data_IF_624910506437
#
_entry.id   IF_624910506437
#
_cell.length_a   1.000
_cell.length_b   1.000
_cell.length_c   1.000
_cell.angle_alpha   90.00
_cell.angle_beta   90.00
_cell.angle_gamma   90.00
#
_symmetry.space_group_name_H-M   'P 1'
#
loop_
_entity.id
_entity.type
_entity.pdbx_description
1 polymer ?
#
# COMPACT_ATOMS: atom_id res chain seq x y z
N UNK A 1 -1.82 -15.47 5.09
CA UNK A 1 -1.16 -13.72 5.22
C UNK A 1 -2.34 -13.11 4.31
N UNK A 2 -2.48 -11.72 4.61
CA UNK A 2 -3.06 -11.06 4.54
C UNK A 2 -2.61 -9.85 3.57
N UNK A 3 -3.99 -9.56 2.36
CA UNK A 3 -3.38 -8.40 1.52
C UNK A 3 -4.65 -7.61 1.43
N UNK A 4 -3.90 -6.24 1.37
CA UNK A 4 -4.75 -4.91 1.29
C UNK A 4 -4.40 -4.41 0.08
N UNK A 5 -5.71 -4.27 -0.29
CA UNK A 5 -5.58 -3.47 -2.09
C UNK A 5 -6.48 -2.68 -2.11
N UNK A 6 -5.91 -1.07 -1.80
CA UNK A 6 -6.43 -0.10 -1.83
C UNK A 6 -6.37 0.91 -3.18
N UNK A 7 -7.73 1.36 -3.35
CA UNK A 7 -7.61 1.50 -4.97
C UNK A 7 -8.28 3.02 -4.87
N UNK A 8 -7.35 4.16 -5.45
CA UNK A 8 -8.02 5.35 -5.06
C UNK A 8 -7.90 6.24 -6.45
N UNK A 9 -8.73 7.41 -6.60
CA UNK A 9 -8.03 8.39 -7.19
C UNK A 9 -8.45 9.90 -5.95
N UNK A 10 -6.71 10.43 -6.91
CA UNK A 10 -6.98 11.84 -6.04
C UNK A 10 -7.27 12.79 -6.55
N UNK A 11 -7.79 14.06 -5.36
CA UNK A 11 -8.02 15.34 -5.69
C UNK A 11 -6.43 15.83 -6.14
N UNK A 12 -6.48 17.09 -6.55
CA UNK A 12 -5.28 17.91 -6.91
C UNK A 12 -4.39 18.21 -5.59
N UNK A 13 -4.85 18.11 -4.55
CA UNK A 13 -4.49 18.07 -3.09
C UNK A 13 -3.32 17.06 -3.13
N UNK A 14 -4.07 15.61 -3.57
CA UNK A 14 -3.65 14.53 -3.14
C UNK A 14 -2.40 14.16 -4.48
N UNK A 15 -2.38 14.91 -4.83
CA UNK A 15 -0.91 14.98 -5.97
C UNK A 15 0.24 16.14 -5.15
N UNK A 16 -0.27 16.92 -4.42
CA UNK A 16 0.70 17.40 -3.86
C UNK A 16 1.94 17.14 -2.85
N UNK A 17 2.52 18.28 -2.42
CA UNK A 17 3.88 18.05 -1.28
C UNK A 17 3.04 17.54 -0.11
N UNK A 18 2.07 18.18 0.20
CA UNK A 18 1.56 17.54 1.59
C UNK A 18 0.82 15.88 1.67
N UNK A 19 0.55 15.64 0.47
CA UNK A 19 0.07 14.08 0.62
C UNK A 19 1.40 13.27 0.53
N UNK A 20 2.53 13.74 -0.29
CA UNK A 20 4.37 13.27 -0.07
C UNK A 20 4.61 12.82 1.46
N UNK A 21 4.43 14.24 1.82
CA UNK A 21 4.99 14.42 3.26
C UNK A 21 4.75 13.14 4.00
N UNK A 22 2.96 13.16 3.91
CA UNK A 22 2.05 12.05 4.92
C UNK A 22 2.45 10.54 4.21
N UNK A 23 2.61 10.49 3.19
CA UNK A 23 3.06 9.07 2.43
C UNK A 23 4.11 8.56 2.67
N UNK A 24 5.02 9.31 2.70
CA UNK A 24 6.49 8.62 3.68
C UNK A 24 6.01 8.50 4.83
N UNK A 25 5.73 9.41 5.42
CA UNK A 25 5.58 9.48 6.99
C UNK A 25 4.44 7.73 7.42
N UNK A 26 3.61 7.80 6.78
CA UNK A 26 3.00 6.55 6.94
C UNK A 26 3.76 5.19 6.39
N UNK A 27 4.44 5.39 5.61
CA UNK A 27 5.51 4.09 4.70
C UNK A 27 6.71 4.07 6.01
N UNK A 28 6.96 4.56 6.25
CA UNK A 28 7.95 4.60 7.31
C UNK A 28 6.95 3.79 8.90
N UNK A 29 6.26 4.51 9.20
CA UNK A 29 5.42 4.19 10.64
C UNK A 29 5.09 2.23 10.02
N UNK A 30 4.60 2.07 8.88
CA UNK A 30 3.85 0.65 8.51
C UNK A 30 4.97 -0.39 8.43
N UNK A 31 6.45 0.34 7.54
CA UNK A 31 7.35 -0.79 7.82
C UNK A 31 8.05 -1.52 9.06
N UNK A 32 7.78 -0.22 10.59
CA UNK A 32 8.24 -0.49 11.46
C UNK A 32 7.24 -1.31 12.45
N UNK A 33 6.36 -1.52 12.18
CA UNK A 33 5.01 -2.25 12.50
C UNK A 33 5.28 -3.97 12.12
N UNK A 34 5.43 -4.49 13.62
CA UNK A 34 5.55 -5.85 13.44
C UNK A 34 4.11 -6.80 12.50
N UNK A 35 4.34 -7.52 11.49
CA UNK A 35 3.73 -8.38 10.28
C UNK A 35 4.19 -7.47 9.36
N UNK A 36 4.52 -6.55 8.71
CA UNK A 36 4.78 -5.46 7.36
C UNK A 36 5.54 -6.85 6.99
N UNK A 37 4.83 -7.31 5.47
CA UNK A 37 5.53 -8.18 4.64
C UNK A 37 6.61 -6.52 3.52
N UNK A 38 4.91 -5.94 2.59
CA UNK A 38 5.60 -5.12 1.32
C UNK A 38 4.27 -4.19 1.55
N UNK A 39 5.13 -3.04 0.37
CA UNK A 39 3.98 -2.50 -0.45
C UNK A 39 4.52 -2.26 -1.76
N UNK A 40 3.27 -2.14 -2.44
CA UNK A 40 4.05 -1.61 -3.77
C UNK A 40 2.83 -0.82 -4.64
N UNK A 41 3.51 0.55 -4.97
CA UNK A 41 2.10 0.81 -5.76
C UNK A 41 2.34 1.11 -7.12
N UNK A 42 0.75 1.06 -8.28
CA UNK A 42 0.50 0.85 -9.27
C UNK A 42 -0.19 1.40 -9.83
N UNK A 43 -0.20 2.41 -10.81
CA UNK A 43 -0.96 3.38 -11.73
C UNK A 43 -2.19 2.24 -13.01
N UNK A 44 -2.96 2.34 -12.85
CA UNK A 44 -3.79 1.80 -14.27
C UNK A 44 -3.83 3.06 -15.61
N UNK A 45 -4.20 2.29 -16.61
CA UNK A 45 -4.47 2.84 -17.88
C UNK A 45 -5.40 4.19 -17.58
N UNK A 46 -6.35 4.04 -17.01
CA UNK A 46 -7.12 5.19 -16.67
C UNK A 46 -7.03 6.13 -15.81
N UNK A 47 -6.15 6.11 -14.69
CA UNK A 47 -5.39 7.52 -13.77
C UNK A 47 -5.89 6.53 -12.38
N UNK A 48 -6.67 5.60 -12.57
CA UNK A 48 -6.50 4.73 -10.88
C UNK A 48 -5.23 4.62 -10.31
N UNK A 49 -5.11 4.81 -8.94
CA UNK A 49 -4.10 4.10 -8.11
C UNK A 49 -4.64 3.41 -7.57
N UNK A 50 -3.63 1.98 -7.22
CA UNK A 50 -3.67 1.01 -6.38
C UNK A 50 -2.64 0.69 -5.33
N UNK A 51 -2.38 0.66 -4.43
CA UNK A 51 -1.60 -0.18 -3.42
C UNK A 51 -1.86 -0.89 -3.07
N UNK A 52 -0.91 -1.60 -2.81
CA UNK A 52 -0.93 -3.64 -2.59
C UNK A 52 -0.03 -3.74 -1.66
N UNK A 53 -0.65 -4.04 -0.57
CA UNK A 53 -0.11 -4.13 1.19
C UNK A 53 -0.26 -5.53 0.93
N UNK A 54 1.24 -6.26 1.90
CA UNK A 54 1.36 -7.65 2.20
C UNK A 54 1.51 -7.78 4.04
N UNK A 55 0.37 -8.25 4.70
CA UNK A 55 0.44 -8.40 5.97
C UNK A 55 0.89 -9.85 6.49
N UNK A 56 1.70 -10.08 7.55
CA UNK A 56 1.29 -11.71 8.09
C UNK A 56 0.37 -12.16 8.85
N UNK A 57 -1.00 -11.18 9.66
CA UNK A 57 -2.16 -11.67 9.49
C UNK A 57 -2.95 -10.12 9.93
N UNK A 58 -3.97 -11.14 10.05
CA UNK A 58 -5.16 -9.81 10.46
C UNK A 58 -5.17 -8.84 11.35
N UNK A 59 -4.21 -9.46 12.47
CA UNK A 59 -4.04 -8.40 13.69
C UNK A 59 -2.52 -7.73 13.38
N UNK A 60 -1.82 -8.62 12.44
CA UNK A 60 -0.71 -7.15 12.42
C UNK A 60 -1.55 -6.02 11.37
N UNK A 61 -2.70 -6.10 10.45
CA UNK A 61 -3.12 -5.14 9.72
C UNK A 61 -4.14 -4.57 10.48
N UNK A 62 -4.42 -4.98 11.46
CA UNK A 62 -5.82 -4.45 12.53
C UNK A 62 -4.89 -3.55 13.29
N UNK A 63 -3.71 -3.89 13.99
CA UNK A 63 -2.57 -3.07 14.77
C UNK A 63 -1.99 -1.48 14.00
N UNK A 64 -1.99 -1.96 12.68
CA UNK A 64 -1.42 -0.85 11.67
C UNK A 64 -2.45 0.10 11.66
N UNK A 65 -3.70 -0.54 10.93
CA UNK A 65 -4.73 0.31 10.95
C UNK A 65 -5.68 1.44 12.17
N UNK A 66 -5.29 0.55 13.49
CA UNK A 66 -5.64 1.41 14.22
C UNK A 66 -4.68 2.26 15.17
N UNK A 67 -3.48 2.20 14.55
CA UNK A 67 -2.14 2.94 14.58
C UNK A 67 -3.43 4.63 15.07
N UNK A 68 -2.64 5.18 15.97
CA UNK A 68 -3.46 6.50 15.91
C UNK A 68 -2.69 7.66 15.12
N UNK A 69 -1.84 7.62 14.33
CA UNK A 69 -1.13 8.47 13.25
C UNK A 69 -1.87 8.10 12.29
N UNK A 70 -2.10 6.84 12.15
CA UNK A 70 -2.92 6.00 10.71
C UNK A 70 -4.37 6.56 10.82
N UNK A 71 -4.88 6.32 11.86
CA UNK A 71 -6.37 7.13 11.88
C UNK A 71 -6.33 8.47 11.65
N UNK A 72 -5.47 9.13 11.97
CA UNK A 72 -5.21 10.60 11.73
C UNK A 72 -5.50 10.79 10.03
N UNK A 73 -4.60 10.17 9.97
CA UNK A 73 -3.88 10.30 8.38
C UNK A 73 -5.09 10.17 6.96
N UNK A 74 -5.74 8.84 7.28
CA UNK A 74 -6.79 8.84 7.17
C UNK A 74 -8.22 9.58 6.72
N UNK A 75 -8.28 10.23 8.39
CA UNK A 75 -8.86 10.78 7.58
C UNK A 75 -9.04 12.61 7.09
N UNK A 76 -7.27 12.81 7.20
CA UNK A 76 -7.10 13.82 6.00
C UNK A 76 -7.40 13.56 4.92
N UNK A 77 -6.83 11.68 4.59
CA UNK A 77 -7.29 11.72 3.03
C UNK A 77 -8.32 11.78 2.41
N UNK A 78 -9.71 11.70 3.38
CA UNK A 78 -10.76 11.33 3.26
C UNK A 78 -11.26 13.08 2.53
N UNK A 79 -10.64 13.83 3.80
CA UNK A 79 -11.19 14.99 3.58
C UNK A 79 -10.47 16.11 2.67
N UNK A 80 -9.20 15.53 2.02
CA UNK A 80 -8.65 16.19 0.94
C UNK A 80 -7.77 15.94 0.09
N UNK A 81 -7.18 14.43 0.18
CA UNK A 81 -6.34 13.77 -0.66
C UNK A 81 -7.23 12.97 -1.50
N UNK A 82 -8.45 12.64 -1.28
CA UNK A 82 -9.10 11.46 -2.39
C UNK A 82 -10.44 12.07 -2.66
N UNK A 83 -10.78 11.57 -4.37
CA UNK A 83 -12.11 11.96 -4.59
C UNK A 83 -13.11 10.69 -4.01
N UNK A 84 -11.73 9.79 -4.27
CA UNK A 84 -12.50 8.57 -4.03
C UNK A 84 -11.77 7.55 -3.65
N UNK A 85 -11.94 6.25 -2.46
CA UNK A 85 -11.33 5.20 -2.80
C UNK A 85 -11.84 3.78 -2.65
N UNK A 86 -11.31 2.17 -2.58
CA UNK A 86 -12.32 1.42 -2.19
C UNK A 86 -10.98 0.23 -1.71
N UNK A 87 -11.11 0.07 -0.78
CA UNK A 87 -10.77 -0.68 0.10
C UNK A 87 -10.94 -2.30 0.26
N UNK A 88 -10.17 -2.76 -0.10
CA UNK A 88 -10.62 -4.25 -0.03
C UNK A 88 -8.99 -5.52 0.85
N UNK A 89 -9.75 -5.94 1.85
CA UNK A 89 -9.04 -6.92 2.29
C UNK A 89 -9.42 -8.23 2.43
N UNK A 90 -7.97 -9.15 1.99
CA UNK A 90 -8.39 -10.54 1.34
C UNK A 90 -6.92 -11.03 1.77
N UNK A 91 -7.71 -12.74 2.34
CA UNK A 91 -6.85 -13.48 2.65
C UNK A 91 -6.39 -14.21 1.67
N UNK A 92 -4.60 -14.83 1.62
CA UNK A 92 -4.48 -15.13 0.55
C UNK A 92 -5.04 -16.66 0.50
N UNK A 93 -5.69 -17.35 -0.12
CA UNK A 93 -5.87 -18.63 0.01
C UNK A 93 -5.26 -19.56 -0.55
N UNK A 94 -4.40 -18.99 -1.32
CA UNK A 94 -3.09 -20.33 -2.60
C UNK A 94 -2.38 -19.09 -3.25
N UNK A 95 -0.83 -19.51 -3.76
CA UNK A 95 -0.02 -18.63 -3.92
C UNK A 95 0.90 -19.58 -4.40
N UNK A 96 1.35 -19.18 -6.06
CA UNK A 96 2.49 -20.03 -6.42
C UNK A 96 3.14 -18.77 -7.34
N UNK A 97 4.39 -19.17 -7.03
CA UNK A 97 5.75 -18.16 -7.58
C UNK A 97 6.56 -18.63 -8.44
N UNK A 98 6.51 -18.22 -9.88
CA UNK A 98 8.07 -18.67 -10.75
C UNK A 98 8.98 -17.73 -10.99
N UNK A 99 10.41 -17.94 -10.74
CA UNK A 99 11.00 -16.85 -10.90
C UNK A 99 11.97 -17.50 -12.05
N UNK A 100 12.29 -17.27 -13.06
CA UNK A 100 13.02 -17.80 -13.83
C UNK A 100 14.56 -17.41 -13.49
N UNK A 101 15.54 -18.67 -12.88
CA UNK A 101 16.67 -18.62 -12.80
C UNK A 101 17.61 -17.90 -14.09
N UNK A 102 18.34 -16.91 -13.84
CA UNK A 102 19.50 -16.37 -14.42
C UNK A 102 20.56 -17.05 -14.51
N UNK A 103 21.73 -16.36 -15.55
CA UNK A 103 22.72 -16.71 -15.30
C UNK A 103 23.63 -15.15 -15.06
N UNK A 104 25.06 -15.37 -15.14
CA UNK A 104 25.69 -13.96 -15.02
C UNK A 104 25.50 -13.39 -16.11
N UNK A 105 25.87 -14.00 -17.29
CA UNK A 105 25.64 -13.80 -18.96
C UNK A 105 24.63 -13.04 -18.91
N UNK A 106 23.63 -13.90 -18.76
CA UNK A 106 21.83 -13.50 -18.94
C UNK A 106 21.75 -11.87 -18.10
N UNK A 107 22.50 -11.76 -17.05
CA UNK A 107 22.07 -10.52 -16.49
C UNK A 107 22.88 -9.69 -16.81
N UNK A 108 24.29 -9.74 -17.65
CA UNK A 108 25.16 -8.85 -18.00
C UNK A 108 24.96 -7.95 -19.62
N UNK A 109 23.55 -8.65 -20.27
CA UNK A 109 23.03 -8.19 -21.52
C UNK A 109 23.16 -6.98 -21.92
#
# INVERSE_FOLDING_TARGET
>A
MIVAVFRARRTPEGLGEEYQYWFRRMSELARAMPGYISHKGYVAEDGERLSFFEWESAEALRAWSTHPEHISTKKLGREKFYLEYHLQVCEVVRESKFVRETTSQDQSR
#
